data_IF_037155484684
#
_entry.id   IF_037155484684
#
_cell.length_a   1.000
_cell.length_b   1.000
_cell.length_c   1.000
_cell.angle_alpha   90.00
_cell.angle_beta   90.00
_cell.angle_gamma   90.00
#
_symmetry.space_group_name_H-M   'P 1'
#
loop_
_entity.id
_entity.type
_entity.pdbx_description
1 polymer ?
#
# COMPACT_ATOMS: atom_id res chain seq x y z
N UNK A 1 24.29 -42.43 -41.10
CA UNK A 1 24.55 -41.63 -39.85
C UNK A 1 23.38 -42.21 -38.74
N UNK A 2 24.38 -42.55 -37.44
CA UNK A 2 23.99 -43.31 -36.55
C UNK A 2 23.29 -42.25 -35.74
N UNK A 3 21.48 -42.59 -35.78
CA UNK A 3 20.64 -41.40 -34.76
C UNK A 3 21.22 -41.73 -33.60
N UNK A 4 21.61 -40.45 -32.94
CA UNK A 4 22.15 -40.19 -31.35
C UNK A 4 20.77 -39.79 -30.65
N UNK A 5 19.81 -40.53 -30.40
CA UNK A 5 18.68 -41.03 -29.32
C UNK A 5 18.94 -40.88 -28.36
N UNK A 6 20.09 -41.50 -27.67
CA UNK A 6 20.05 -41.69 -25.91
C UNK A 6 20.63 -40.49 -25.54
N UNK A 7 21.35 -39.16 -26.21
CA UNK A 7 21.75 -37.87 -25.71
C UNK A 7 20.22 -37.07 -24.80
N UNK A 8 18.96 -37.11 -26.49
CA UNK A 8 17.93 -36.82 -26.04
C UNK A 8 16.77 -37.45 -24.59
N UNK A 9 17.04 -38.12 -24.71
CA UNK A 9 16.10 -39.01 -23.65
C UNK A 9 16.96 -38.57 -22.16
N UNK A 10 18.44 -39.01 -22.09
CA UNK A 10 19.34 -38.67 -20.62
C UNK A 10 18.61 -37.03 -20.14
N UNK A 11 18.31 -36.22 -21.42
CA UNK A 11 17.89 -34.47 -20.76
C UNK A 11 16.00 -34.40 -20.75
N UNK A 12 15.41 -35.32 -21.36
CA UNK A 12 14.42 -35.19 -20.76
C UNK A 12 13.79 -36.41 -19.49
N UNK A 13 15.04 -37.35 -18.98
CA UNK A 13 14.68 -37.82 -17.66
C UNK A 13 15.55 -37.16 -16.87
N UNK A 14 16.23 -36.01 -16.98
CA UNK A 14 17.01 -35.35 -16.27
C UNK A 14 15.96 -34.00 -16.09
N UNK A 15 15.81 -33.43 -17.04
CA UNK A 15 14.20 -32.91 -16.26
C UNK A 15 13.03 -33.15 -15.78
N UNK A 16 12.81 -34.56 -15.88
CA UNK A 16 11.78 -35.36 -15.74
C UNK A 16 12.47 -35.31 -13.88
N UNK A 17 12.97 -36.09 -14.22
CA UNK A 17 13.54 -36.28 -12.23
C UNK A 17 13.93 -34.98 -11.69
N UNK A 18 14.59 -33.82 -12.16
CA UNK A 18 14.27 -32.49 -11.44
C UNK A 18 12.90 -31.80 -11.66
N UNK A 19 11.92 -32.25 -12.00
CA UNK A 19 10.69 -31.93 -12.23
C UNK A 19 10.03 -32.33 -10.47
N UNK A 20 10.29 -33.98 -10.82
CA UNK A 20 9.77 -34.82 -9.63
C UNK A 20 10.70 -34.59 -8.58
N UNK A 21 11.81 -33.73 -8.52
CA UNK A 21 12.71 -33.23 -7.45
C UNK A 21 11.86 -32.58 -6.84
N UNK A 22 11.38 -31.80 -7.75
CA UNK A 22 10.45 -30.19 -7.41
C UNK A 22 8.89 -30.23 -6.86
N UNK A 23 8.24 -31.56 -7.03
CA UNK A 23 7.32 -32.11 -6.99
C UNK A 23 7.02 -32.06 -5.05
N UNK A 24 7.92 -32.23 -4.53
CA UNK A 24 8.32 -31.95 -2.75
C UNK A 24 7.79 -31.04 -2.56
N UNK A 25 8.58 -29.37 -3.36
CA UNK A 25 8.73 -28.27 -3.51
C UNK A 25 7.12 -27.76 -3.46
N UNK A 26 6.38 -28.58 -4.70
CA UNK A 26 4.99 -28.21 -4.72
C UNK A 26 4.18 -28.41 -3.78
N UNK A 27 4.34 -29.60 -2.98
CA UNK A 27 3.63 -29.88 -1.90
C UNK A 27 3.97 -28.94 -0.56
N UNK A 28 5.19 -28.56 -0.45
CA UNK A 28 5.89 -27.88 0.77
C UNK A 28 5.21 -26.04 0.50
N UNK A 29 5.17 -25.39 -0.85
CA UNK A 29 4.49 -24.48 -1.01
C UNK A 29 2.43 -24.65 -0.89
N UNK A 30 1.99 -26.07 -1.49
CA UNK A 30 0.34 -25.97 -1.23
C UNK A 30 0.43 -26.06 0.78
N UNK A 31 1.24 -26.40 1.42
CA UNK A 31 1.27 -26.61 2.68
C UNK A 31 1.53 -25.41 3.54
N UNK A 32 2.59 -24.45 2.13
CA UNK A 32 1.87 -23.00 3.51
C UNK A 32 1.41 -21.59 3.02
N UNK A 33 0.72 -22.56 1.46
CA UNK A 33 -0.66 -21.80 1.05
C UNK A 33 -2.05 -21.85 1.59
N UNK A 34 -2.57 -20.84 2.38
CA UNK A 34 -3.91 -21.11 2.48
C UNK A 34 -5.06 -21.47 1.48
N UNK A 35 -6.05 -22.15 2.39
CA UNK A 35 -6.53 -23.08 0.77
C UNK A 35 -7.75 -21.97 0.07
N UNK A 36 -8.16 -20.90 0.67
CA UNK A 36 -8.29 -19.86 -0.01
C UNK A 36 -7.56 -19.51 -0.87
N UNK A 37 -5.90 -18.88 -1.19
CA UNK A 37 -5.10 -19.05 -2.21
C UNK A 37 -4.93 -20.25 -3.48
N UNK A 38 -4.89 -21.10 -2.71
CA UNK A 38 -5.17 -22.31 -3.72
C UNK A 38 -6.09 -22.59 -4.47
N UNK A 39 -8.02 -22.43 -3.69
CA UNK A 39 -8.96 -23.05 -4.24
C UNK A 39 -9.09 -21.45 -5.56
N UNK A 40 -8.90 -19.84 -4.99
CA UNK A 40 -9.28 -19.14 -5.95
C UNK A 40 -8.03 -19.32 -7.25
N UNK A 41 -7.14 -19.63 -6.94
CA UNK A 41 -5.97 -20.10 -8.05
C UNK A 41 -6.64 -20.99 -8.93
N UNK A 42 -6.92 -22.09 -8.29
CA UNK A 42 -7.45 -23.43 -9.50
C UNK A 42 -8.98 -23.15 -10.06
N UNK A 43 -9.66 -22.16 -9.62
CA UNK A 43 -11.09 -21.22 -10.02
C UNK A 43 -10.46 -20.60 -11.06
N UNK A 44 -9.91 -19.60 -10.82
CA UNK A 44 -9.17 -18.83 -12.07
C UNK A 44 -8.44 -19.34 -12.95
N UNK A 45 -7.90 -20.58 -12.96
CA UNK A 45 -7.04 -21.29 -14.09
C UNK A 45 -8.31 -22.45 -14.86
N UNK A 46 -9.19 -22.58 -14.17
CA UNK A 46 -10.28 -23.29 -14.52
C UNK A 46 -11.14 -22.16 -15.60
N UNK A 47 -11.52 -21.00 -15.06
CA UNK A 47 -12.32 -19.84 -15.77
C UNK A 47 -10.94 -19.30 -17.25
N UNK A 48 -10.15 -19.16 -17.30
CA UNK A 48 -9.13 -18.70 -18.30
C UNK A 48 -8.83 -20.37 -19.40
N UNK A 49 -8.97 -21.26 -18.88
CA UNK A 49 -8.91 -23.00 -19.50
C UNK A 49 -9.78 -22.63 -20.01
N UNK A 50 -11.02 -22.91 -19.78
CA UNK A 50 -12.13 -22.56 -20.43
C UNK A 50 -12.41 -21.90 -21.60
N UNK A 51 -11.95 -20.85 -21.77
CA UNK A 51 -12.34 -19.21 -22.43
C UNK A 51 -10.90 -19.33 -23.59
N UNK A 52 -9.27 -19.53 -23.12
CA UNK A 52 -8.28 -19.38 -23.74
C UNK A 52 -7.59 -21.22 -23.92
N UNK A 53 -7.81 -21.71 -23.21
CA UNK A 53 -7.02 -22.99 -23.50
C UNK A 53 -6.40 -23.27 -22.38
N UNK A 54 -6.01 -24.60 -21.86
CA UNK A 54 -5.50 -24.69 -20.82
C UNK A 54 -3.87 -24.04 -20.55
N UNK A 55 -3.27 -24.50 -21.24
CA UNK A 55 -1.76 -23.86 -21.45
C UNK A 55 -1.70 -22.03 -21.08
N UNK A 56 -2.64 -21.63 -21.95
CA UNK A 56 -2.56 -19.75 -21.51
C UNK A 56 -2.70 -19.92 -19.98
N UNK A 57 -4.25 -20.38 -19.53
CA UNK A 57 -4.23 -20.51 -18.15
C UNK A 57 -3.42 -20.63 -16.81
N UNK A 58 -2.21 -21.78 -17.52
CA UNK A 58 -1.11 -22.61 -16.81
C UNK A 58 -0.39 -20.83 -16.47
N UNK A 59 -0.09 -20.25 -17.94
CA UNK A 59 0.92 -19.20 -17.98
C UNK A 59 0.80 -18.52 -17.28
N UNK A 60 -0.46 -17.99 -17.35
CA UNK A 60 -0.97 -16.51 -17.09
C UNK A 60 -0.83 -16.77 -15.65
N UNK A 61 -1.19 -17.53 -14.84
CA UNK A 61 -1.52 -18.16 -13.60
C UNK A 61 0.11 -18.35 -13.05
N UNK A 62 1.12 -18.78 -13.51
CA UNK A 62 2.13 -18.79 -13.10
C UNK A 62 3.19 -17.09 -13.50
N UNK A 63 2.77 -16.63 -14.42
CA UNK A 63 2.99 -15.41 -13.93
C UNK A 63 2.72 -14.56 -13.10
N UNK A 64 1.49 -14.45 -12.89
CA UNK A 64 0.94 -13.89 -11.60
C UNK A 64 1.43 -14.33 -10.38
N UNK A 65 1.39 -15.44 -10.11
CA UNK A 65 2.03 -16.17 -8.66
C UNK A 65 3.75 -15.74 -8.53
N UNK A 66 3.94 -15.71 -9.54
CA UNK A 66 5.55 -15.12 -9.83
C UNK A 66 5.85 -13.98 -9.36
N UNK A 67 4.89 -12.82 -9.58
CA UNK A 67 4.78 -11.56 -9.52
C UNK A 67 4.66 -11.57 -7.97
N UNK A 68 3.14 -12.15 -7.51
CA UNK A 68 2.65 -11.72 -6.16
C UNK A 68 4.12 -12.68 -5.60
N UNK A 69 4.64 -13.25 -5.48
CA UNK A 69 5.32 -14.19 -4.48
C UNK A 69 6.49 -12.99 -4.93
N UNK A 70 6.92 -11.81 -5.63
CA UNK A 70 7.44 -11.09 -5.10
C UNK A 70 7.33 -10.13 -3.47
N UNK A 71 6.35 -9.28 -4.28
CA UNK A 71 5.72 -8.71 -3.11
C UNK A 71 5.46 -9.97 -1.61
N UNK A 72 5.07 -11.11 -1.22
CA UNK A 72 5.47 -11.52 -0.51
C UNK A 72 6.82 -11.91 0.40
N UNK A 73 7.96 -12.07 -1.05
CA UNK A 73 8.99 -12.37 0.03
C UNK A 73 9.80 -10.85 0.48
N UNK A 74 9.21 -9.83 -0.45
CA UNK A 74 9.80 -8.11 0.30
C UNK A 74 9.13 -8.04 1.31
N UNK A 75 7.78 -8.48 1.42
CA UNK A 75 7.26 -8.18 2.99
C UNK A 75 7.87 -9.37 4.13
N UNK A 76 8.29 -9.97 3.83
CA UNK A 76 8.77 -10.99 5.05
C UNK A 76 9.62 -10.65 5.60
N UNK A 77 11.00 -10.14 4.66
CA UNK A 77 12.34 -9.49 4.70
C UNK A 77 12.15 -8.31 5.28
N UNK A 78 11.03 -7.68 5.61
CA UNK A 78 11.04 -6.27 6.53
C UNK A 78 9.99 -7.20 7.30
N UNK A 79 9.94 -7.91 7.63
CA UNK A 79 9.05 -8.65 8.81
C UNK A 79 7.31 -7.97 8.46
N UNK A 80 6.97 -7.63 7.60
CA UNK A 80 5.94 -7.30 7.42
C UNK A 80 4.95 -8.30 7.53
N UNK A 81 3.57 -8.62 8.21
CA UNK A 81 2.27 -9.48 8.42
C UNK A 81 1.45 -9.51 7.26
N UNK A 82 1.55 -10.33 6.12
CA UNK A 82 0.96 -10.06 4.78
C UNK A 82 -0.45 -11.03 5.22
N UNK A 83 -1.57 -10.94 4.09
CA UNK A 83 -2.87 -12.28 4.28
C UNK A 83 -1.93 -12.99 2.84
N UNK A 84 -3.34 -14.22 3.14
CA UNK A 84 -3.32 -14.94 2.19
C UNK A 84 -3.57 -13.88 0.54
N UNK A 85 -2.26 -14.52 -0.63
CA UNK A 85 -2.73 -14.05 -2.01
C UNK A 85 -4.24 -14.67 -2.67
N UNK A 86 -5.30 -13.90 -2.96
CA UNK A 86 -5.88 -14.50 -3.65
C UNK A 86 -6.25 -13.57 -4.62
N UNK A 87 -6.44 -15.04 -5.86
CA UNK A 87 -6.72 -15.16 -7.26
C UNK A 87 -8.19 -14.46 -7.62
N UNK A 88 -8.24 -13.77 -8.19
CA UNK A 88 -9.85 -13.36 -8.89
C UNK A 88 -9.59 -13.37 -10.11
N UNK A 89 -10.46 -14.68 -11.04
CA UNK A 89 -10.21 -14.32 -12.36
C UNK A 89 -10.71 -13.29 -13.09
N UNK A 90 -9.80 -12.99 -13.98
CA UNK A 90 -10.38 -11.96 -14.98
C UNK A 90 -9.66 -10.51 -14.30
N UNK A 91 -9.31 -10.64 -13.29
CA UNK A 91 -9.33 -9.22 -11.99
C UNK A 91 -7.69 -9.23 -11.78
N UNK A 92 -6.98 -10.92 -12.15
CA UNK A 92 -5.60 -10.60 -10.96
C UNK A 92 -5.03 -11.36 -10.02
N UNK A 93 -4.12 -11.22 -9.29
CA UNK A 93 -4.24 -11.88 -7.49
C UNK A 93 -3.85 -9.85 -7.29
N UNK A 94 -4.15 -10.60 -5.45
CA UNK A 94 -4.45 -9.48 -4.60
C UNK A 94 -4.19 -10.04 -3.18
N UNK A 95 -2.73 -9.13 -2.89
CA UNK A 95 -2.23 -9.57 -1.60
C UNK A 95 -3.05 -8.52 -0.44
N UNK A 96 -3.77 -8.28 0.56
CA UNK A 96 -4.04 -7.74 1.55
C UNK A 96 -2.51 -7.38 2.10
N UNK A 97 -2.58 -6.08 2.68
CA UNK A 97 -1.56 -6.13 3.85
C UNK A 97 -2.26 -6.06 5.29
N UNK A 98 -1.66 -7.15 6.08
CA UNK A 98 -2.49 -6.90 7.49
C UNK A 98 -2.40 -5.91 8.48
N UNK A 99 -1.08 -4.70 8.36
CA UNK A 99 -0.42 -3.88 8.86
C UNK A 99 -0.10 -2.92 7.65
N UNK A 100 0.12 -1.78 7.92
CA UNK A 100 0.02 -0.71 6.78
C UNK A 100 1.66 -0.63 7.47
N UNK A 101 2.57 -0.58 5.88
CA UNK A 101 4.20 -0.38 6.02
C UNK A 101 4.46 0.80 6.96
N UNK A 102 5.58 0.67 7.38
CA UNK A 102 6.10 1.50 8.76
C UNK A 102 6.70 2.84 8.16
N UNK A 103 6.66 2.99 6.72
CA UNK A 103 7.09 3.82 5.85
C UNK A 103 7.09 3.76 4.47
N UNK A 104 6.65 4.41 3.50
CA UNK A 104 6.93 5.11 1.94
C UNK A 104 7.78 4.17 1.71
N UNK A 105 8.83 4.36 1.99
CA UNK A 105 10.39 3.38 1.49
C UNK A 105 9.97 2.04 1.40
N UNK A 106 9.52 1.47 2.42
CA UNK A 106 9.93 -0.09 2.53
C UNK A 106 8.45 -0.53 1.87
N UNK A 107 6.84 0.39 1.38
CA UNK A 107 5.77 0.40 0.68
C UNK A 107 6.70 0.43 -0.81
N UNK A 108 7.03 1.42 -1.31
CA UNK A 108 7.85 1.11 -2.37
C UNK A 108 8.46 0.33 -2.96
N UNK A 109 9.47 -0.28 -1.55
CA UNK A 109 10.65 -1.70 -2.03
C UNK A 109 9.41 -2.56 -2.02
N UNK A 110 8.43 -2.92 -1.57
CA UNK A 110 7.02 -4.23 -1.42
C UNK A 110 7.04 -4.64 -2.57
N UNK A 111 6.23 -3.07 -3.83
CA UNK A 111 5.63 -3.03 -4.30
C UNK A 111 6.75 -2.95 -5.57
N UNK A 112 7.50 -2.60 -5.87
CA UNK A 112 9.17 -2.79 -6.83
C UNK A 112 9.26 -4.38 -7.15
N UNK A 113 9.28 -5.00 -5.98
CA UNK A 113 9.88 -6.47 -6.02
C UNK A 113 8.49 -7.61 -6.65
N UNK A 114 7.35 -6.78 -6.81
CA UNK A 114 6.53 -7.97 -7.63
C UNK A 114 6.77 -7.62 -9.32
N UNK A 115 6.70 -6.54 -9.77
CA UNK A 115 7.01 -6.40 -11.31
C UNK A 115 8.82 -6.66 -11.46
N UNK A 116 9.80 -6.42 -10.47
CA UNK A 116 10.86 -7.11 -10.81
C UNK A 116 10.58 -8.92 -10.87
N UNK A 117 10.06 -9.54 -9.96
CA UNK A 117 9.99 -11.05 -9.81
C UNK A 117 9.27 -11.27 -11.22
N UNK A 118 7.92 -10.67 -11.31
CA UNK A 118 7.20 -10.77 -12.97
C UNK A 118 8.31 -10.94 -13.85
N UNK A 119 9.46 -9.83 -13.80
CA UNK A 119 10.39 -9.74 -15.17
C UNK A 119 11.12 -11.39 -14.72
N UNK A 120 11.25 -11.23 -14.08
CA UNK A 120 12.32 -12.74 -13.98
C UNK A 120 11.28 -13.93 -13.78
N UNK A 121 10.30 -13.65 -14.22
CA UNK A 121 8.91 -15.08 -14.33
C UNK A 121 9.41 -15.64 -16.18
N UNK A 122 9.47 -14.96 -17.19
CA UNK A 122 9.08 -14.93 -18.37
C UNK A 122 10.37 -15.08 -18.94
N UNK A 123 11.33 -14.52 -18.09
CA UNK A 123 13.65 -14.85 -18.82
C UNK A 123 13.46 -16.56 -19.30
N UNK A 124 13.08 -17.15 -18.47
CA UNK A 124 13.39 -18.72 -19.32
C UNK A 124 12.67 -19.18 -20.76
N UNK A 125 11.23 -18.41 -20.90
CA UNK A 125 11.14 -18.52 -22.25
C UNK A 125 11.66 -17.79 -23.76
N UNK A 126 12.75 -16.66 -23.33
CA UNK A 126 13.66 -15.89 -24.31
C UNK A 126 14.37 -17.51 -24.75
N UNK A 127 15.06 -18.06 -23.94
CA UNK A 127 16.10 -19.27 -24.93
C UNK A 127 15.02 -20.33 -25.28
N UNK A 128 14.09 -20.49 -24.85
CA UNK A 128 13.13 -21.17 -25.00
C UNK A 128 12.49 -21.07 -26.12
N UNK A 129 12.68 -20.13 -26.20
CA UNK A 129 11.75 -19.49 -27.62
C UNK A 129 12.93 -19.77 -28.83
N UNK A 130 14.51 -19.14 -28.29
CA UNK A 130 15.11 -19.00 -29.38
C UNK A 130 15.45 -20.60 -29.80
N UNK A 131 15.53 -22.05 -28.97
CA UNK A 131 15.78 -23.38 -29.56
C UNK A 131 14.51 -23.74 -30.28
N UNK A 132 13.51 -23.57 -29.68
CA UNK A 132 11.76 -24.27 -30.20
C UNK A 132 11.44 -23.52 -31.66
N UNK A 133 11.40 -22.17 -31.46
CA UNK A 133 10.46 -21.24 -32.13
C UNK A 133 9.17 -21.46 -32.48
N UNK A 134 8.35 -21.69 -30.97
CA UNK A 134 7.32 -22.40 -30.47
C UNK A 134 6.41 -20.91 -29.96
N UNK A 135 5.43 -20.81 -31.10
CA UNK A 135 5.10 -19.07 -30.66
C UNK A 135 4.18 -18.98 -29.45
N UNK A 136 4.44 -20.32 -28.38
CA UNK A 136 3.61 -20.10 -26.95
C UNK A 136 4.54 -19.14 -26.00
N UNK A 137 6.12 -19.85 -26.39
CA UNK A 137 7.31 -19.41 -25.88
C UNK A 137 7.20 -17.33 -25.50
N UNK A 138 6.85 -16.79 -27.26
CA UNK A 138 6.58 -15.22 -27.45
C UNK A 138 5.79 -14.82 -26.46
N UNK A 139 4.15 -16.05 -26.71
CA UNK A 139 3.04 -15.32 -26.21
C UNK A 139 3.27 -14.88 -24.42
N UNK A 140 4.26 -16.12 -24.00
CA UNK A 140 5.01 -16.20 -22.51
C UNK A 140 5.24 -14.45 -22.26
N UNK A 141 6.69 -14.05 -23.34
CA UNK A 141 7.58 -13.18 -22.97
C UNK A 141 6.40 -11.58 -23.19
N UNK A 142 5.43 -11.76 -23.71
CA UNK A 142 4.41 -10.60 -24.09
C UNK A 142 3.65 -10.61 -23.00
N UNK A 143 3.10 -11.07 -22.48
CA UNK A 143 2.15 -11.62 -21.51
C UNK A 143 2.50 -10.90 -19.86
N UNK A 144 3.81 -11.80 -19.89
CA UNK A 144 4.05 -11.38 -18.93
C UNK A 144 5.16 -9.99 -18.58
N UNK A 145 5.52 -9.55 -19.73
CA UNK A 145 5.48 -8.57 -19.81
C UNK A 145 4.60 -6.95 -19.63
N UNK A 146 3.63 -7.88 -20.49
CA UNK A 146 2.10 -6.82 -20.25
C UNK A 146 1.62 -6.49 -18.92
N UNK A 147 1.19 -7.75 -18.18
CA UNK A 147 1.13 -7.85 -16.67
C UNK A 147 1.90 -6.73 -16.13
N UNK A 148 3.58 -6.97 -16.01
CA UNK A 148 4.10 -6.03 -15.38
C UNK A 148 4.41 -4.64 -15.52
N UNK A 149 4.16 -4.26 -16.62
CA UNK A 149 3.96 -3.21 -17.30
C UNK A 149 2.71 -2.22 -16.97
N UNK A 150 1.69 -3.25 -16.70
CA UNK A 150 0.12 -2.54 -16.28
C UNK A 150 0.39 -1.87 -14.91
N UNK A 151 0.88 -3.36 -14.77
CA UNK A 151 1.49 -2.62 -13.19
C UNK A 151 1.94 -1.89 -12.24
N UNK A 152 3.33 -1.42 -13.27
CA UNK A 152 3.45 -0.14 -13.31
C UNK A 152 3.09 1.27 -13.80
N UNK A 153 1.86 1.09 -14.33
CA UNK A 153 1.31 2.82 -14.35
C UNK A 153 1.04 3.23 -13.16
N UNK A 154 1.69 4.17 -12.92
CA UNK A 154 1.78 5.37 -11.36
C UNK A 154 0.87 5.70 -10.54
N UNK A 155 -0.08 4.52 -10.82
CA UNK A 155 -1.54 5.07 -10.07
C UNK A 155 -1.71 3.95 -8.92
N UNK A 156 -2.21 4.23 -7.76
CA UNK A 156 -2.75 3.30 -6.39
C UNK A 156 -3.98 3.02 -7.04
N UNK A 157 -4.58 1.59 -6.90
CA UNK A 157 -4.08 0.25 -6.77
C UNK A 157 -2.77 -0.27 -7.02
N UNK A 158 -2.52 -0.29 -8.56
CA UNK A 158 -1.00 -0.61 -8.91
C UNK A 158 0.43 -0.29 -8.63
N UNK A 159 1.12 -1.03 -8.27
CA UNK A 159 2.23 -1.09 -7.99
C UNK A 159 3.16 0.88 -8.08
N UNK A 160 2.50 0.82 -9.39
CA UNK A 160 3.61 1.76 -9.83
C UNK A 160 3.30 2.98 -9.14
N UNK A 161 1.92 2.96 -8.90
CA UNK A 161 1.42 3.75 -7.48
C UNK A 161 2.19 3.86 -6.28
N UNK A 162 2.47 3.09 -5.79
CA UNK A 162 3.09 2.40 -4.77
C UNK A 162 4.64 2.93 -4.97
N UNK A 163 5.15 2.39 -5.69
CA UNK A 163 6.81 2.38 -5.62
C UNK A 163 6.87 4.71 -6.13
N UNK A 164 5.90 5.20 -7.28
CA UNK A 164 6.40 6.68 -7.44
C UNK A 164 5.93 7.40 -5.99
N UNK A 165 4.94 6.98 -5.14
CA UNK A 165 4.53 7.78 -4.71
C UNK A 165 5.69 8.14 -3.19
N UNK A 166 6.84 7.40 -3.15
CA UNK A 166 7.86 7.98 -2.85
C UNK A 166 8.92 9.07 -3.00
N UNK A 167 8.72 9.11 -4.89
CA UNK A 167 9.22 10.29 -5.55
C UNK A 167 8.42 11.36 -5.29
N UNK A 168 6.89 11.60 -6.07
CA UNK A 168 5.91 12.12 -6.40
C UNK A 168 4.73 11.79 -6.25
N UNK A 169 3.38 11.92 -5.28
CA UNK A 169 2.35 11.61 -5.59
C UNK A 169 1.36 12.28 -6.79
N UNK A 170 2.35 13.36 -6.91
CA UNK A 170 1.88 14.20 -8.31
C UNK A 170 1.64 13.30 -9.62
N UNK A 171 2.53 12.83 -9.85
CA UNK A 171 2.75 11.52 -10.90
C UNK A 171 1.47 11.05 -10.69
N UNK A 172 0.75 10.75 -10.01
CA UNK A 172 -0.68 10.08 -9.85
C UNK A 172 -1.57 10.58 -11.04
N UNK A 173 -2.00 12.01 -10.96
CA UNK A 173 -2.38 12.62 -12.05
C UNK A 173 -2.64 11.89 -13.47
N UNK A 174 -1.20 12.22 -13.53
CA UNK A 174 -0.62 11.74 -15.37
C UNK A 174 -1.20 9.98 -15.51
N UNK A 175 -0.67 8.93 -14.12
CA UNK A 175 -1.37 7.68 -14.20
C UNK A 175 -3.05 7.54 -14.57
N UNK A 176 -3.51 8.24 -13.58
CA UNK A 176 -5.37 8.54 -14.11
C UNK A 176 -5.77 8.84 -15.57
N UNK A 177 -4.91 9.50 -16.33
CA UNK A 177 -5.28 9.98 -17.40
C UNK A 177 -5.04 9.07 -18.35
N UNK A 178 -3.80 8.64 -17.93
CA UNK A 178 -3.10 6.98 -18.89
C UNK A 178 -4.05 5.84 -18.33
N UNK A 179 -4.30 5.59 -17.74
CA UNK A 179 -5.65 4.44 -17.10
C UNK A 179 -6.66 4.72 -17.67
N UNK A 180 -7.38 5.87 -17.75
CA UNK A 180 -8.59 6.34 -17.94
C UNK A 180 -8.58 6.06 -20.06
N UNK A 181 -7.58 6.88 -20.38
CA UNK A 181 -7.51 6.79 -22.12
C UNK A 181 -7.37 5.19 -22.19
N UNK A 182 -6.53 4.11 -21.45
CA UNK A 182 -6.28 3.29 -21.87
C UNK A 182 -7.84 2.09 -21.84
N UNK A 183 -8.50 2.45 -20.59
CA UNK A 183 -10.24 1.89 -20.22
C UNK A 183 -10.88 2.35 -21.30
N UNK A 184 -11.03 3.75 -21.74
CA UNK A 184 -11.70 3.91 -23.13
C UNK A 184 -11.16 3.32 -24.52
N UNK A 185 -10.30 3.25 -24.90
CA UNK A 185 -9.67 2.48 -26.10
C UNK A 185 -10.04 1.00 -25.68
N UNK A 186 -9.82 0.10 -25.30
CA UNK A 186 -10.20 -1.11 -24.96
C UNK A 186 -11.05 -1.43 -24.06
N UNK A 187 -12.70 -0.06 -24.17
CA UNK A 187 -13.25 -0.92 -23.64
C UNK A 187 -13.09 -1.66 -21.99
N UNK A 188 -12.12 -1.59 -21.84
CA UNK A 188 -11.79 -2.39 -20.46
C UNK A 188 -12.62 -2.12 -19.09
N UNK A 189 -13.64 -2.69 -18.42
CA UNK A 189 -14.34 -2.85 -17.51
C UNK A 189 -13.99 -2.63 -16.56
N UNK A 190 -12.27 -3.54 -16.77
CA UNK A 190 -11.28 -3.52 -15.62
C UNK A 190 -10.93 -2.40 -15.35
N UNK A 191 -10.31 -1.56 -16.19
CA UNK A 191 -9.59 -0.72 -16.53
C UNK A 191 -10.70 0.53 -15.67
N UNK A 192 -11.66 0.59 -15.81
CA UNK A 192 -12.50 1.37 -15.25
C UNK A 192 -13.11 1.40 -13.88
N UNK A 193 -13.05 0.07 -13.80
CA UNK A 193 -12.83 0.14 -12.12
C UNK A 193 -11.77 0.05 -11.37
N UNK A 194 -10.37 -0.03 -12.23
CA UNK A 194 -9.16 0.47 -11.23
C UNK A 194 -8.87 2.07 -11.35
N UNK A 195 -9.57 2.94 -12.07
CA UNK A 195 -9.54 4.40 -12.53
C UNK A 195 -10.57 4.93 -11.05
N UNK A 196 -11.97 4.13 -10.91
CA UNK A 196 -12.61 4.60 -9.80
C UNK A 196 -11.84 4.58 -8.62
N UNK A 197 -11.75 3.30 -8.23
CA UNK A 197 -10.37 3.23 -6.79
C UNK A 197 -9.23 4.65 -6.79
N UNK A 198 -8.16 4.47 -8.14
CA UNK A 198 -7.52 5.23 -8.16
C UNK A 198 -7.85 6.61 -7.54
N UNK A 199 -8.86 7.41 -8.41
CA UNK A 199 -9.53 8.19 -7.85
C UNK A 199 -9.88 8.68 -6.78
N UNK A 200 -10.38 7.87 -6.16
CA UNK A 200 -10.61 7.50 -4.54
C UNK A 200 -9.11 7.91 -3.66
N UNK A 201 -8.30 6.83 -3.85
CA UNK A 201 -6.74 6.98 -3.47
C UNK A 201 -6.25 8.33 -4.02
N UNK A 202 -6.63 8.99 -4.97
CA UNK A 202 -6.12 10.21 -5.11
C UNK A 202 -6.60 11.35 -4.41
N UNK A 203 -7.69 11.24 -4.28
CA UNK A 203 -8.19 12.21 -2.99
C UNK A 203 -7.88 12.11 -1.58
N UNK A 204 -7.72 10.74 -1.16
CA UNK A 204 -7.41 10.77 0.68
C UNK A 204 -5.69 11.17 0.20
N UNK A 205 -4.95 10.90 -0.80
CA UNK A 205 -3.53 11.29 -1.10
C UNK A 205 -3.72 13.16 -1.01
N UNK A 206 -4.34 13.34 -1.26
CA UNK A 206 -4.95 15.22 -1.39
C UNK A 206 -5.06 15.65 -0.20
N UNK A 207 -6.18 14.96 0.84
CA UNK A 207 -6.19 15.07 1.97
C UNK A 207 -5.41 14.65 3.15
N UNK A 208 -4.30 13.70 2.94
CA UNK A 208 -3.44 13.16 3.15
C UNK A 208 -2.82 14.59 4.74
N UNK A 209 -2.96 15.31 4.66
CA UNK A 209 -2.27 16.30 5.43
C UNK A 209 -3.05 17.30 6.00
N UNK A 210 -4.72 17.02 6.23
CA UNK A 210 -5.56 17.02 7.49
C UNK A 210 -5.33 16.48 8.37
N UNK A 211 -5.33 15.13 8.74
CA UNK A 211 -4.84 14.89 9.92
C UNK A 211 -3.51 15.26 10.99
N UNK A 212 -2.73 15.61 10.13
CA UNK A 212 -1.44 15.99 10.54
C UNK A 212 -1.65 17.21 11.33
N UNK A 213 -2.47 18.23 10.58
CA UNK A 213 -3.12 19.56 10.65
C UNK A 213 -3.83 19.44 11.89
N UNK A 214 -4.91 18.46 12.06
CA UNK A 214 -5.94 18.31 12.87
C UNK A 214 -4.91 17.75 14.09
N UNK A 215 -4.24 17.05 14.42
CA UNK A 215 -3.12 16.75 15.39
C UNK A 215 -2.57 17.71 15.89
N UNK A 216 -2.07 19.04 14.83
CA UNK A 216 -1.33 19.98 15.46
C UNK A 216 -2.27 20.55 16.24
N UNK A 217 -3.19 21.49 16.03
CA UNK A 217 -4.27 22.20 16.48
C UNK A 217 -4.66 21.46 17.75
N UNK A 218 -4.94 20.11 18.04
CA UNK A 218 -4.84 19.59 19.31
C UNK A 218 -3.80 19.77 20.20
N UNK A 219 -2.51 19.55 19.65
CA UNK A 219 -1.35 19.81 20.61
C UNK A 219 -1.29 21.06 20.90
N UNK A 220 -1.22 22.05 19.71
CA UNK A 220 -0.99 23.28 20.23
C UNK A 220 -1.90 24.08 21.21
N UNK A 221 -3.29 23.55 20.87
CA UNK A 221 -4.48 23.66 22.15
C UNK A 221 -4.15 23.07 23.33
N UNK A 222 -4.10 21.29 23.60
CA UNK A 222 -3.50 21.47 24.74
C UNK A 222 -2.20 21.88 25.30
N UNK A 223 -1.19 22.21 24.68
CA UNK A 223 -0.25 22.83 25.05
C UNK A 223 -0.58 24.44 25.83
N UNK A 224 -1.53 24.98 25.24
CA UNK A 224 -2.04 26.29 25.74
C UNK A 224 -3.31 26.15 26.93
N UNK A 225 -3.84 25.45 27.24
CA UNK A 225 -4.79 24.84 28.05
C UNK A 225 -4.16 24.43 29.14
N UNK A 226 -3.01 23.49 29.54
CA UNK A 226 -2.48 23.02 30.33
C UNK A 226 -1.17 23.68 30.90
N UNK A 227 -0.77 24.54 30.15
CA UNK A 227 0.22 25.65 30.04
C UNK A 227 -0.50 27.08 31.19
N UNK A 228 -1.82 27.45 31.01
CA UNK A 228 -2.22 28.23 31.78
C UNK A 228 -3.06 27.55 32.95
N UNK A 229 -3.20 26.26 33.17
CA UNK A 229 -3.68 25.63 34.23
C UNK A 229 -2.63 25.56 35.40
N UNK A 230 -1.77 25.52 34.75
CA UNK A 230 -0.52 25.10 35.75
C UNK A 230 0.11 26.06 36.33
N UNK A 231 -0.01 27.90 35.02
CA UNK A 231 0.58 29.19 35.26
C UNK A 231 -0.51 29.53 36.42
N UNK A 232 -1.71 29.36 36.49
CA UNK A 232 -2.86 29.70 37.38
C UNK A 232 -2.82 28.98 38.62
N UNK A 233 -2.46 27.35 38.72
CA UNK A 233 -2.27 26.70 39.77
C UNK A 233 -0.65 27.05 40.87
N UNK A 234 -0.11 27.70 39.97
CA UNK A 234 1.60 28.05 40.82
C UNK A 234 1.44 29.73 41.20
N UNK A 235 0.49 30.14 40.71
CA UNK A 235 -0.04 31.68 41.09
C UNK A 235 -0.82 31.73 42.16
N UNK A 236 -2.46 31.10 42.58
CA UNK A 236 -2.65 30.90 43.11
C UNK A 236 -3.17 29.84 44.13
N UNK A 237 -2.66 28.42 44.15
CA UNK A 237 -2.93 27.40 44.08
C UNK A 237 -4.10 27.10 43.93
N UNK A 238 -4.94 27.09 42.81
CA UNK A 238 -6.34 27.05 42.24
C UNK A 238 -6.12 27.03 40.67
N UNK A 239 -7.33 26.70 40.19
CA UNK A 239 -7.49 26.40 38.71
C UNK A 239 -8.87 27.09 38.50
N UNK A 240 -9.44 27.52 38.82
CA UNK A 240 -10.59 28.10 38.63
C UNK A 240 -11.20 28.65 37.07
N UNK A 241 -10.28 29.91 37.62
CA UNK A 241 -10.52 31.14 36.58
C UNK A 241 -10.34 30.88 35.05
N UNK A 242 -9.27 29.77 35.03
CA UNK A 242 -9.10 28.96 33.85
C UNK A 242 -9.92 28.16 33.44
N UNK A 243 -10.55 26.96 33.96
CA UNK A 243 -11.75 26.00 34.39
C UNK A 243 -12.97 26.79 33.97
N UNK A 244 -13.21 28.02 34.22
CA UNK A 244 -14.38 29.29 34.13
C UNK A 244 -14.13 29.27 32.41
N UNK A 245 -12.87 30.07 31.51
CA UNK A 245 -12.59 30.16 30.88
C UNK A 245 -12.83 29.64 29.92
N UNK A 246 -12.41 28.18 30.30
CA UNK A 246 -12.34 26.73 28.88
C UNK A 246 -14.03 26.51 29.00
N UNK A 247 -14.54 26.72 29.91
CA UNK A 247 -16.52 26.23 30.13
C UNK A 247 -17.04 27.53 29.36
N UNK A 248 -16.50 28.60 29.31
CA UNK A 248 -17.04 29.73 28.29
C UNK A 248 -16.50 29.57 26.92
N UNK A 249 -15.44 28.99 26.47
CA UNK A 249 -14.66 29.01 25.31
C UNK A 249 -15.78 28.17 24.62
N UNK A 250 -15.69 26.78 25.50
CA UNK A 250 -16.55 25.49 24.30
C UNK A 250 -18.16 25.78 24.46
N UNK A 251 -18.31 26.53 25.54
CA UNK A 251 -19.71 27.39 25.15
C UNK A 251 -20.00 27.83 23.35
N UNK A 252 -19.36 28.47 23.54
CA UNK A 252 -19.32 29.52 22.22
C UNK A 252 -18.75 28.77 21.07
N UNK A 253 -17.93 27.87 21.10
CA UNK A 253 -17.29 26.78 19.85
C UNK A 253 -18.61 26.25 19.61
N UNK A 254 -19.39 25.77 20.61
CA UNK A 254 -20.02 24.56 20.28
C UNK A 254 -21.34 25.52 19.14
N UNK A 255 -21.73 26.53 20.02
CA UNK A 255 -22.72 27.87 19.42
C UNK A 255 -21.99 27.93 18.01
N UNK A 256 -20.60 27.92 17.57
CA UNK A 256 -20.64 28.21 16.33
C UNK A 256 -20.66 27.07 15.34
N UNK A 257 -20.39 25.76 16.12
CA UNK A 257 -20.59 24.45 15.52
C UNK A 257 -22.12 24.14 15.11
N UNK A 258 -22.80 24.58 15.79
CA UNK A 258 -24.58 24.58 15.23
C UNK A 258 -24.57 25.33 13.99
N UNK A 259 -24.03 26.51 14.23
CA UNK A 259 -24.26 27.22 13.11
C UNK A 259 -23.72 27.06 12.05
N UNK A 260 -22.60 26.09 12.02
CA UNK A 260 -21.27 25.93 10.90
C UNK A 260 -20.83 26.75 10.79
N UNK A 261 -20.34 27.65 11.52
CA UNK A 261 -19.37 28.59 11.17
C UNK A 261 -18.21 28.70 11.84
N UNK A 262 -17.17 27.11 12.59
CA UNK A 262 -16.41 26.86 12.72
C UNK A 262 -15.27 27.43 11.95
N UNK A 263 -14.32 28.08 12.30
CA UNK A 263 -13.10 27.91 11.34
C UNK A 263 -11.96 26.98 11.80
N UNK A 264 -10.81 26.79 10.83
CA UNK A 264 -9.67 25.84 11.12
C UNK A 264 -9.52 26.29 12.39
N UNK A 265 -9.44 24.71 12.76
CA UNK A 265 -9.02 24.08 14.42
C UNK A 265 -9.73 24.41 14.82
N UNK A 266 -10.58 25.18 15.22
CA UNK A 266 -11.88 25.38 16.32
C UNK A 266 -12.27 24.25 17.11
N UNK A 267 -12.42 22.88 16.09
CA UNK A 267 -13.06 21.75 16.20
C UNK A 267 -11.96 20.98 16.94
N UNK A 268 -11.32 20.40 16.44
CA UNK A 268 -10.12 20.65 17.91
C UNK A 268 -9.82 20.91 18.72
N UNK A 269 -10.27 22.16 18.74
CA UNK A 269 -10.28 23.24 20.55
C UNK A 269 -11.44 22.34 21.11
N UNK A 270 -12.20 22.00 20.80
CA UNK A 270 -13.49 21.65 21.12
C UNK A 270 -13.15 20.47 21.70
N UNK A 271 -12.22 19.18 20.85
CA UNK A 271 -12.17 18.13 21.54
C UNK A 271 -11.17 17.93 22.76
N UNK A 272 -10.18 19.24 22.52
CA UNK A 272 -9.39 19.05 23.52
C UNK A 272 -10.10 19.67 24.84
N UNK A 273 -11.14 20.79 24.66
CA UNK A 273 -11.62 21.09 25.86
C UNK A 273 -12.43 20.22 26.54
N UNK A 274 -13.02 19.36 25.63
CA UNK A 274 -13.84 18.14 26.24
C UNK A 274 -13.34 16.90 26.55
N UNK A 275 -11.83 16.72 26.71
CA UNK A 275 -10.93 16.39 27.06
C UNK A 275 -10.45 17.02 28.74
N UNK A 276 -10.37 17.78 28.29
CA UNK A 276 -9.66 17.96 29.56
C UNK A 276 -10.99 18.84 31.02
N UNK A 277 -11.58 19.29 30.41
CA UNK A 277 -12.85 20.02 31.31
C UNK A 277 -13.19 18.69 32.61
N UNK A 278 -13.70 17.77 32.28
CA UNK A 278 -14.00 16.99 33.04
C UNK A 278 -12.68 16.47 34.15
N UNK A 279 -11.68 15.99 33.19
CA UNK A 279 -10.42 16.31 34.77
C UNK A 279 -9.94 17.23 35.34
N UNK A 280 -10.18 18.73 35.24
CA UNK A 280 -10.36 19.65 35.87
C UNK A 280 -11.17 20.13 36.66
N UNK A 281 -12.36 20.29 35.89
CA UNK A 281 -13.77 20.47 36.34
C UNK A 281 -13.79 20.16 38.30
N UNK A 282 -13.51 18.64 38.88
CA UNK A 282 -14.25 18.33 40.05
C UNK A 282 -13.02 18.81 40.81
N UNK A 283 -11.89 19.73 40.62
CA UNK A 283 -11.25 20.59 41.03
C UNK A 283 -11.16 21.88 40.93
N UNK A 284 -12.24 21.98 40.84
CA UNK A 284 -12.53 23.37 40.80
C UNK A 284 -13.01 24.40 41.99
N UNK A 285 -12.00 24.08 43.15
CA UNK A 285 -12.25 24.51 44.67
C UNK A 285 -11.20 25.12 44.98
N UNK A 286 -10.92 25.83 46.41
CA UNK A 286 -9.46 25.88 46.94
C UNK A 286 -9.61 25.02 48.59
N UNK A 287 -9.21 23.63 48.61
CA UNK A 287 -8.76 23.22 49.34
C UNK A 287 -8.70 23.42 50.71
N UNK A 288 -9.39 22.62 51.77
CA UNK A 288 -9.77 22.92 53.55
C UNK A 288 -8.49 22.62 52.88
N UNK A 289 -7.48 22.67 54.62
CA UNK A 289 -5.98 22.02 55.22
C UNK A 289 -5.90 20.58 55.41
N UNK A 290 -7.48 20.05 55.51
CA UNK A 290 -7.38 18.28 55.31
C UNK A 290 -7.71 18.20 54.27
N UNK A 291 -8.13 18.19 53.49
CA UNK A 291 -8.27 17.54 51.74
C UNK A 291 -7.31 17.85 50.99
N UNK A 292 -5.96 19.06 51.40
CA UNK A 292 -4.85 19.87 50.80
C UNK A 292 -3.91 18.52 50.26
N UNK A 293 -3.43 17.65 50.98
CA UNK A 293 -3.13 16.35 49.96
C UNK A 293 -3.78 15.69 49.28
N UNK A 294 -5.21 15.55 49.45
CA UNK A 294 -5.87 14.86 48.19
C UNK A 294 -5.77 15.33 47.02
N UNK A 295 -6.15 16.34 46.90
CA UNK A 295 -6.30 17.57 46.10
C UNK A 295 -5.08 17.46 45.14
N UNK A 296 -3.96 17.55 46.28
CA UNK A 296 -2.46 17.59 45.41
C UNK A 296 -2.79 16.61 44.52
N UNK A 297 -2.89 15.62 45.22
CA UNK A 297 -2.69 14.30 43.93
C UNK A 297 -3.15 14.45 42.75
N UNK A 298 -4.70 14.45 43.31
CA UNK A 298 -5.84 14.30 42.10
C UNK A 298 -5.11 15.51 40.91
N UNK A 299 -5.04 16.51 41.13
CA UNK A 299 -4.30 17.77 40.06
C UNK A 299 -2.74 17.23 39.73
N UNK A 300 -2.32 16.95 40.59
CA UNK A 300 -1.09 16.36 39.91
C UNK A 300 -1.46 15.24 38.55
N UNK A 301 -2.50 14.20 39.14
CA UNK A 301 -2.89 13.02 38.36
C UNK A 301 -3.61 13.67 36.80
N UNK A 302 -4.05 14.61 36.85
CA UNK A 302 -4.96 15.63 35.88
C UNK A 302 -3.83 16.19 35.07
N UNK A 303 -2.98 16.54 35.29
CA UNK A 303 -1.45 17.12 34.45
C UNK A 303 -0.67 16.12 34.22
N UNK A 304 -0.25 14.64 34.55
CA UNK A 304 -0.09 13.55 34.18
C UNK A 304 -0.76 12.80 33.35
N UNK A 305 -1.72 12.83 33.45
CA UNK A 305 -3.05 12.61 32.07
C UNK A 305 -2.85 13.18 30.98
N UNK A 306 -3.12 14.55 30.84
CA UNK A 306 -2.76 15.77 30.40
C UNK A 306 -1.69 15.28 29.69
N UNK A 307 -0.15 15.20 29.68
CA UNK A 307 0.63 15.32 29.58
C UNK A 307 0.99 13.91 28.62
N UNK A 308 0.28 12.63 29.27
CA UNK A 308 0.57 11.57 28.76
C UNK A 308 -0.32 11.32 27.13
N UNK A 309 -1.34 12.77 27.35
CA UNK A 309 -2.06 12.17 25.76
C UNK A 309 -1.44 13.13 24.78
N UNK A 310 -1.12 14.08 25.39
CA UNK A 310 -0.28 14.83 24.44
C UNK A 310 0.98 14.30 24.00
N UNK A 311 1.88 13.71 24.69
CA UNK A 311 2.98 12.86 24.43
C UNK A 311 2.52 11.62 23.40
N UNK A 312 1.31 11.38 23.65
CA UNK A 312 0.27 10.07 22.57
C UNK A 312 0.07 10.84 20.74
N UNK A 313 -0.65 12.31 21.40
CA UNK A 313 -0.74 12.68 20.20
C UNK A 313 0.68 13.27 19.64
N UNK A 314 1.56 13.96 19.63
CA UNK A 314 3.16 13.98 19.70
C UNK A 314 4.03 13.40 18.77
N UNK A 315 3.60 11.57 19.48
CA UNK A 315 4.10 10.90 18.81
C UNK A 315 3.49 10.06 17.50
N UNK A 316 2.18 10.24 17.76
CA UNK A 316 1.11 10.70 16.03
C UNK A 316 1.46 11.00 14.97
N UNK A 317 1.65 12.36 15.49
CA UNK A 317 1.83 13.15 14.91
C UNK A 317 3.28 13.07 13.90
N UNK A 318 4.47 12.95 15.10
CA UNK A 318 5.56 12.58 14.35
C UNK A 318 5.79 11.32 13.11
N UNK A 319 5.10 9.92 13.81
CA UNK A 319 4.86 9.56 13.17
C UNK A 319 4.31 9.32 11.45
N UNK A 320 3.20 10.15 11.46
CA UNK A 320 2.86 10.76 10.41
C UNK A 320 3.61 11.25 9.17
N UNK A 321 3.97 11.98 10.10
CA UNK A 321 4.77 13.14 9.07
C UNK A 321 6.25 12.09 8.57
N UNK A 322 6.64 11.40 9.37
CA UNK A 322 7.92 10.82 8.93
C UNK A 322 7.73 9.79 8.27
N UNK A 323 6.32 8.87 8.26
CA UNK A 323 6.11 8.40 6.93
C UNK A 323 6.73 8.28 6.06
N UNK A 324 6.71 9.72 5.25
CA UNK A 324 7.09 10.12 3.52
C UNK A 324 8.18 10.80 3.88
N UNK A 325 9.12 10.92 4.72
CA UNK A 325 10.22 11.66 4.63
C UNK A 325 11.37 10.43 4.24
N UNK A 326 11.72 10.73 2.77
CA UNK A 326 12.82 9.96 2.07
C UNK A 326 13.60 10.80 1.92
N UNK A 327 14.60 10.37 1.91
CA UNK A 327 15.79 11.36 1.66
C UNK A 327 16.35 11.49 -0.15
N UNK A 328 16.51 12.63 -0.70
CA UNK A 328 16.64 12.73 -2.29
C UNK A 328 17.11 11.92 -3.21
N UNK A 329 18.52 10.72 -2.64
CA UNK A 329 19.20 9.66 -2.83
C UNK A 329 17.97 8.54 -2.82
N UNK A 330 17.26 8.25 -2.46
CA UNK A 330 16.50 7.12 -2.25
C UNK A 330 15.53 7.54 -3.55
N UNK A 331 15.16 8.84 -3.49
CA UNK A 331 14.07 9.02 -4.51
C UNK A 331 14.63 8.89 -5.59
N UNK A 332 15.90 9.65 -5.50
CA UNK A 332 16.28 9.35 -7.55
C UNK A 332 16.46 7.61 -7.92
N UNK A 333 17.36 6.84 -6.88
CA UNK A 333 17.39 5.84 -6.70
C UNK A 333 16.12 5.22 -7.19
N UNK A 334 14.72 5.35 -6.59
CA UNK A 334 13.83 4.53 -6.53
C UNK A 334 13.01 5.19 -8.37
N UNK A 335 13.18 6.09 -8.51
CA UNK A 335 12.71 6.40 -9.58
C UNK A 335 13.76 6.38 -10.90
N UNK A 336 15.14 6.17 -10.84
CA UNK A 336 15.75 5.16 -12.04
C UNK A 336 15.41 3.89 -12.18
N UNK A 337 15.62 2.87 -10.51
CA UNK A 337 15.27 1.74 -11.06
C UNK A 337 13.61 1.44 -11.72
N UNK A 338 12.67 2.19 -11.44
CA UNK A 338 11.10 2.00 -12.09
C UNK A 338 11.22 2.49 -13.44
N UNK A 339 11.78 3.86 -13.74
CA UNK A 339 12.07 3.95 -15.59
C UNK A 339 12.47 2.39 -16.19
N UNK A 340 14.29 2.23 -15.35
CA UNK A 340 14.59 0.84 -15.89
C UNK A 340 14.00 0.00 -16.25
N UNK A 341 13.15 -0.51 -14.81
CA UNK A 341 12.11 -1.31 -15.35
C UNK A 341 11.19 -1.46 -16.61
N UNK A 342 10.49 -0.37 -16.47
CA UNK A 342 9.40 -0.16 -17.26
C UNK A 342 9.98 -0.13 -18.70
N UNK A 343 11.36 0.73 -18.87
CA UNK A 343 12.35 0.22 -19.96
C UNK A 343 11.99 -0.83 -20.45
N UNK A 344 12.85 -1.83 -19.66
CA UNK A 344 13.06 -3.40 -20.51
C UNK A 344 12.11 -4.36 -20.12
N UNK A 345 10.56 -4.01 -19.73
CA UNK A 345 9.24 -4.23 -19.83
C UNK A 345 8.76 -4.27 -21.11
N UNK A 346 8.88 -2.81 -21.45
CA UNK A 346 7.84 -2.59 -22.94
C UNK A 346 8.63 -3.22 -23.96
N UNK A 347 10.34 -3.12 -23.71
CA UNK A 347 10.94 -3.49 -24.89
C UNK A 347 10.97 -5.11 -25.00
N UNK A 348 11.04 -5.90 -23.96
CA UNK A 348 10.22 -7.24 -23.78
C UNK A 348 8.67 -7.63 -24.31
N UNK A 349 7.56 -6.78 -24.16
CA UNK A 349 6.60 -6.54 -24.61
C UNK A 349 6.51 -6.29 -26.42
N UNK A 350 7.40 -5.59 -26.83
CA UNK A 350 7.51 -4.97 -28.24
C UNK A 350 8.09 -6.56 -28.72
N UNK A 351 9.13 -6.72 -28.14
CA UNK A 351 9.90 -8.16 -29.16
C UNK A 351 8.61 -9.54 -28.89
N UNK A 352 8.33 -9.69 -28.10
CA UNK A 352 7.31 -10.37 -27.89
C UNK A 352 6.31 -10.55 -28.85
N UNK A 353 5.31 -9.40 -28.95
CA UNK A 353 4.60 -8.74 -29.75
C UNK A 353 4.78 -8.99 -31.32
N UNK A 354 6.17 -8.53 -31.55
CA UNK A 354 6.82 -8.48 -33.18
C UNK A 354 6.77 -10.27 -33.29
N UNK A 355 7.78 -10.85 -32.60
CA UNK A 355 7.85 -12.27 -32.96
C UNK A 355 6.15 -13.03 -33.09
N UNK A 356 5.23 -12.68 -32.17
CA UNK A 356 4.06 -13.33 -32.42
C UNK A 356 3.13 -12.72 -33.83
N UNK A 357 3.22 -11.33 -34.09
CA UNK A 357 2.87 -10.92 -35.05
C UNK A 357 3.29 -12.14 -36.78
N UNK A 358 4.35 -12.17 -36.78
CA UNK A 358 5.44 -13.33 -37.57
C UNK A 358 4.32 -14.46 -38.11
N UNK A 359 4.19 -14.69 -36.87
CA UNK A 359 3.38 -16.17 -36.53
C UNK A 359 1.93 -16.34 -36.92
N UNK A 360 1.14 -14.76 -36.55
CA UNK A 360 -0.21 -14.88 -36.72
C UNK A 360 -0.72 -14.78 -38.67
N UNK A 361 -1.44 -15.34 -39.13
CA UNK A 361 -1.80 -15.66 -40.53
C UNK A 361 -2.14 -14.18 -40.76
N UNK A 362 -1.25 -13.46 -41.81
CA UNK A 362 -1.52 -12.26 -42.49
C UNK A 362 -3.15 -12.59 -42.77
N UNK A 363 -3.93 -11.42 -42.06
CA UNK A 363 -5.55 -11.71 -42.63
C UNK A 363 -5.61 -10.11 -43.84
N UNK A 364 -5.49 -11.22 -44.87
CA UNK A 364 -5.54 -10.50 -46.60
C UNK A 364 -6.84 -9.53 -45.87
N UNK A 365 -6.47 -8.34 -45.99
CA UNK A 365 -7.82 -7.68 -46.09
C UNK A 365 -8.31 -7.53 -47.01
#
# INVERSE_FOLDING_TARGET
MKNNKKGLWGIIVAIGLFLLSKLKWVFAIFKLAKFSTVFSMFLSLGAYAVIYGWQFGVALIYLLFIHEMGHLWAAKRKGIPTSPAIFIPFMGALIGMKEMPKNAKDEAYIAYMGPLFGLLSFLPAIPLYMITKEPFWALIILLGSMINFFNLIPVSPLDGGRIISVVSTRIWGAGLVLLLGYSIYFKSILGGFIFIIGCMELYRVIKRDEPIKELGYKIDGMKEYVARLEEELKETGAVHRNIYMMQHEINVLRQKEREKELKTGELQKIEVLEYLLPKFEPLDYVPYEDEKETHTIHIREAFEMSERKLQEWDADKRQQENYYKVDTKTKWTAFACYIGLMAILGYAAYEGYMVLQEHLPTRNV
#
